data_IF_880275863379
#
_entry.id   IF_880275863379
#
_cell.length_a   1.000
_cell.length_b   1.000
_cell.length_c   1.000
_cell.angle_alpha   90.00
_cell.angle_beta   90.00
_cell.angle_gamma   90.00
#
_symmetry.space_group_name_H-M   'P 1'
#
loop_
_entity.id
_entity.type
_entity.pdbx_description
1 polymer ?
#
# COMPACT_ATOMS: atom_id res chain seq x y z
N UNK A 1 7.90 15.71 1.03
CA UNK A 1 8.13 16.97 1.99
C UNK A 1 10.19 17.01 3.22
N UNK A 2 9.84 15.58 3.19
CA UNK A 2 11.56 14.59 3.91
C UNK A 2 12.57 15.55 3.56
N UNK A 3 12.44 15.01 2.50
CA UNK A 3 13.93 15.08 0.94
C UNK A 3 14.08 16.53 1.50
N UNK A 4 13.05 18.28 1.35
CA UNK A 4 13.31 19.15 1.21
C UNK A 4 13.85 19.60 2.68
N UNK A 5 12.85 18.60 3.70
CA UNK A 5 13.41 19.26 5.04
C UNK A 5 14.61 18.75 5.76
N UNK A 6 15.39 17.92 4.99
CA UNK A 6 16.93 17.11 4.73
C UNK A 6 17.77 18.15 4.44
N UNK A 7 17.53 19.09 3.79
CA UNK A 7 18.46 20.16 2.98
C UNK A 7 18.36 19.97 1.28
N UNK A 8 17.32 18.93 0.87
CA UNK A 8 17.04 18.69 -0.63
C UNK A 8 16.32 19.64 -1.56
N UNK A 9 16.42 19.46 -2.96
CA UNK A 9 16.02 20.66 -3.50
C UNK A 9 14.76 19.91 -4.96
N UNK A 10 13.64 19.39 -4.61
CA UNK A 10 12.78 18.91 -5.02
C UNK A 10 12.29 20.21 -6.02
N UNK A 11 11.83 19.91 -7.26
CA UNK A 11 11.24 20.73 -8.11
C UNK A 11 10.26 21.78 -7.78
N UNK A 12 10.17 22.84 -8.10
CA UNK A 12 9.04 23.67 -7.60
C UNK A 12 7.76 23.60 -8.53
N UNK A 13 6.85 23.50 -7.40
CA UNK A 13 5.28 23.49 -7.99
C UNK A 13 4.92 21.56 -8.38
N UNK A 14 6.32 20.67 -7.89
CA UNK A 14 6.37 19.56 -8.46
C UNK A 14 5.09 19.14 -7.34
N UNK A 15 4.13 17.63 -8.03
CA UNK A 15 2.96 16.82 -7.14
C UNK A 15 4.06 15.50 -7.08
N UNK A 16 3.47 14.75 -6.21
CA UNK A 16 4.38 13.91 -5.04
C UNK A 16 4.63 12.78 -6.42
N UNK A 17 4.32 12.51 -7.27
CA UNK A 17 5.37 11.75 -8.27
C UNK A 17 6.55 12.36 -8.60
N UNK A 18 5.84 13.58 -9.37
CA UNK A 18 7.20 14.25 -10.03
C UNK A 18 8.82 14.27 -9.29
N UNK A 19 7.85 14.75 -7.77
CA UNK A 19 9.15 14.71 -6.51
C UNK A 19 9.44 13.58 -6.33
N UNK A 20 8.47 12.41 -5.91
CA UNK A 20 9.44 10.98 -5.97
C UNK A 20 10.64 10.94 -7.07
N UNK A 21 10.11 10.95 -8.16
CA UNK A 21 10.51 10.83 -9.52
C UNK A 21 12.37 11.65 -9.73
N UNK A 22 12.23 12.79 -9.23
CA UNK A 22 13.48 13.64 -9.26
C UNK A 22 14.17 13.25 -8.14
N UNK A 23 14.00 13.02 -6.69
CA UNK A 23 14.21 11.96 -5.88
C UNK A 23 15.39 11.11 -6.31
N UNK A 24 14.51 9.92 -6.79
CA UNK A 24 15.09 8.90 -7.62
C UNK A 24 16.14 9.26 -8.58
N UNK A 25 16.19 10.35 -9.36
CA UNK A 25 17.44 10.51 -10.25
C UNK A 25 18.53 11.17 -9.69
N UNK A 26 18.20 11.75 -8.80
CA UNK A 26 19.05 12.58 -7.75
C UNK A 26 20.08 11.29 -6.80
N UNK A 27 19.27 10.69 -6.39
CA UNK A 27 19.76 9.54 -5.34
C UNK A 27 21.19 8.85 -6.69
N UNK A 28 20.18 8.11 -7.46
CA UNK A 28 20.90 7.45 -8.69
C UNK A 28 20.94 7.57 -10.22
N UNK A 29 21.81 8.84 -10.17
CA UNK A 29 22.21 9.38 -11.68
C UNK A 29 22.29 8.66 -12.49
N UNK A 30 21.68 8.57 -13.68
CA UNK A 30 22.00 7.60 -14.67
C UNK A 30 23.10 7.42 -15.29
N UNK A 31 24.09 8.56 -15.62
CA UNK A 31 25.21 8.89 -15.64
C UNK A 31 26.32 8.32 -14.44
N UNK A 32 27.97 8.22 -14.83
CA UNK A 32 28.64 7.56 -13.81
C UNK A 32 29.39 9.16 -13.37
N UNK A 33 28.94 10.28 -13.89
CA UNK A 33 29.92 11.59 -13.99
C UNK A 33 29.47 12.44 -12.80
N UNK A 34 27.90 12.16 -13.07
CA UNK A 34 26.95 13.21 -11.73
C UNK A 34 27.36 12.20 -10.20
N UNK A 35 28.10 12.87 -9.21
CA UNK A 35 27.90 11.90 -8.24
C UNK A 35 26.56 11.92 -7.46
N UNK A 36 26.21 10.99 -6.95
CA UNK A 36 24.47 10.83 -6.15
C UNK A 36 24.36 11.80 -4.92
N UNK A 37 23.18 12.29 -4.71
CA UNK A 37 22.82 13.00 -4.34
C UNK A 37 22.64 12.43 -2.94
N UNK A 38 23.75 12.78 -2.05
CA UNK A 38 23.61 12.12 -0.62
C UNK A 38 22.56 12.65 0.63
N UNK A 39 21.82 13.36 0.06
CA UNK A 39 20.32 13.51 1.00
C UNK A 39 19.33 12.92 0.81
N UNK A 40 19.22 12.69 -0.35
CA UNK A 40 18.19 12.08 -1.39
C UNK A 40 18.58 10.41 -0.75
N UNK A 41 19.45 9.96 -0.72
CA UNK A 41 20.11 8.63 -0.73
C UNK A 41 19.77 8.67 0.81
N UNK A 42 20.10 9.10 1.88
CA UNK A 42 20.08 8.90 3.35
C UNK A 42 18.19 9.28 3.17
N UNK A 43 17.47 9.86 2.37
CA UNK A 43 16.48 9.86 3.15
C UNK A 43 15.81 8.09 2.23
N UNK A 44 15.78 7.87 1.38
CA UNK A 44 15.54 6.73 0.59
C UNK A 44 16.14 5.48 1.70
N UNK A 45 17.15 5.74 2.49
CA UNK A 45 17.77 4.75 3.26
C UNK A 45 17.08 4.50 4.20
N UNK A 46 16.50 5.91 4.95
CA UNK A 46 15.51 5.83 6.34
C UNK A 46 14.33 5.37 6.36
N UNK A 47 13.69 5.83 4.84
CA UNK A 47 12.40 5.52 4.88
C UNK A 47 12.36 3.96 3.84
N UNK A 48 13.41 2.88 3.98
CA UNK A 48 13.80 1.84 3.38
C UNK A 48 14.09 0.96 5.07
N UNK A 49 14.09 1.79 5.72
CA UNK A 49 14.57 1.01 7.31
C UNK A 49 13.01 0.94 7.81
N UNK A 50 11.95 2.44 7.77
CA UNK A 50 10.80 2.02 8.35
C UNK A 50 9.99 0.82 7.78
N UNK A 51 9.88 1.04 6.15
CA UNK A 51 8.89 0.28 5.58
C UNK A 51 9.78 -1.35 5.85
N UNK A 52 10.59 -1.82 6.15
CA UNK A 52 11.30 -2.94 6.35
C UNK A 52 10.65 -3.53 7.70
N UNK A 53 10.95 -2.52 9.19
CA UNK A 53 10.34 -2.33 10.08
C UNK A 53 8.55 -2.94 10.19
N UNK A 54 8.37 -2.20 9.44
CA UNK A 54 6.79 -2.68 9.12
C UNK A 54 6.46 -3.52 8.16
N UNK A 55 7.28 -4.45 7.28
CA UNK A 55 7.45 -5.36 6.58
C UNK A 55 7.48 -6.69 7.38
N UNK A 56 8.49 -6.39 8.57
CA UNK A 56 8.79 -7.31 9.90
C UNK A 56 7.54 -7.76 10.26
N UNK A 57 6.98 -6.66 11.02
CA UNK A 57 5.52 -6.52 11.19
C UNK A 57 4.50 -7.71 10.98
N UNK A 58 4.33 -7.35 9.63
CA UNK A 58 3.37 -7.91 8.73
C UNK A 58 3.80 -9.34 8.88
N UNK A 59 5.35 -10.18 8.90
CA UNK A 59 6.12 -11.15 8.72
C UNK A 59 5.42 -11.82 9.69
N UNK A 60 5.73 -10.91 11.19
CA UNK A 60 5.77 -11.83 12.66
C UNK A 60 4.35 -12.20 13.08
N UNK A 61 3.74 -10.99 12.95
CA UNK A 61 1.77 -11.32 12.36
C UNK A 61 1.32 -12.39 12.36
N UNK A 62 1.66 -12.63 10.61
CA UNK A 62 0.47 -12.88 9.49
C UNK A 62 1.07 -14.60 9.01
N UNK A 63 2.62 -14.39 9.25
CA UNK A 63 3.54 -15.55 8.71
C UNK A 63 2.97 -15.90 6.90
N UNK A 64 2.87 -14.45 6.12
CA UNK A 64 2.65 -14.71 4.82
C UNK A 64 3.64 -15.40 4.01
N UNK A 65 3.21 -16.55 2.83
CA UNK A 65 3.96 -16.58 1.88
C UNK A 65 4.68 -15.33 0.96
N UNK A 66 3.94 -14.24 0.80
CA UNK A 66 4.06 -13.47 -0.45
C UNK A 66 4.01 -11.89 0.11
N UNK A 67 4.65 -11.00 0.66
CA UNK A 67 4.22 -9.53 0.42
C UNK A 67 4.05 -8.62 -0.67
N UNK A 68 3.36 -8.43 -1.73
CA UNK A 68 3.25 -7.96 -3.06
C UNK A 68 2.99 -6.28 -2.94
N UNK A 69 4.45 -5.32 -3.32
CA UNK A 69 4.04 -4.32 -3.24
C UNK A 69 3.62 -3.69 -4.72
N UNK A 70 2.56 -3.05 -4.47
CA UNK A 70 1.75 -2.03 -5.65
C UNK A 70 1.91 -0.89 -5.07
N UNK A 71 1.38 -0.45 -6.61
CA UNK A 71 0.85 1.67 -6.66
C UNK A 71 2.02 1.88 -7.12
N UNK A 72 1.81 2.68 -7.81
CA UNK A 72 2.58 3.91 -8.80
C UNK A 72 3.92 3.99 -7.66
N UNK A 73 4.03 4.72 -6.72
CA UNK A 73 4.99 5.05 -6.11
C UNK A 73 6.24 3.37 -5.64
N UNK A 74 5.65 1.95 -5.28
CA UNK A 74 6.31 1.05 -5.28
C UNK A 74 7.10 0.61 -6.71
N UNK A 75 6.11 0.70 -7.77
CA UNK A 75 6.73 0.42 -9.08
C UNK A 75 7.64 1.65 -10.01
N UNK A 76 7.66 2.80 -9.40
CA UNK A 76 9.09 3.95 -9.11
C UNK A 76 10.00 3.54 -8.76
N UNK A 77 9.98 3.23 -7.27
CA UNK A 77 11.31 2.75 -6.07
C UNK A 77 12.06 1.61 -7.16
N UNK A 78 11.24 0.56 -7.64
CA UNK A 78 11.69 -0.52 -8.25
C UNK A 78 12.73 -1.24 -7.23
N UNK A 79 13.17 -2.84 -8.15
CA UNK A 79 13.59 -3.23 -7.54
C UNK A 79 14.93 -3.25 -6.06
N UNK A 80 15.50 -2.11 -6.58
CA UNK A 80 16.79 -1.93 -6.17
C UNK A 80 16.32 -1.20 -4.47
N UNK A 81 15.31 -0.12 -4.56
CA UNK A 81 15.11 -0.05 -3.22
C UNK A 81 13.81 -0.95 -2.41
N UNK A 82 13.43 -2.22 -3.06
CA UNK A 82 12.86 -3.30 -2.54
C UNK A 82 13.98 -4.13 -1.92
N UNK A 83 15.15 -3.95 -2.30
CA UNK A 83 16.06 -5.02 -1.89
C UNK A 83 16.40 -4.45 -0.72
N UNK A 84 16.74 -3.24 -0.07
CA UNK A 84 17.33 -2.64 0.65
C UNK A 84 16.09 -2.44 1.91
N UNK A 85 14.67 -2.61 1.66
CA UNK A 85 13.55 -2.82 2.36
C UNK A 85 13.70 -4.73 2.73
N UNK A 86 13.67 -5.46 2.08
CA UNK A 86 14.06 -6.89 2.13
C UNK A 86 15.36 -6.77 3.48
N UNK A 87 16.35 -6.23 3.12
CA UNK A 87 17.61 -6.37 3.95
C UNK A 87 16.54 -5.54 5.35
N UNK A 88 16.05 -4.97 5.97
CA UNK A 88 15.60 -4.00 6.93
C UNK A 88 14.47 -5.42 7.57
N UNK A 89 13.69 -5.94 6.56
CA UNK A 89 12.90 -6.69 7.26
C UNK A 89 13.29 -7.98 7.72
N UNK A 90 14.30 -8.64 7.09
CA UNK A 90 14.85 -9.79 7.74
C UNK A 90 15.81 -9.60 8.41
N UNK A 91 16.19 -8.54 8.62
CA UNK A 91 17.01 -8.22 10.11
C UNK A 91 15.50 -8.27 11.26
N UNK A 92 14.70 -7.46 11.15
CA UNK A 92 13.74 -7.20 11.75
C UNK A 92 12.87 -8.40 12.26
N UNK A 93 12.28 -9.25 11.48
CA UNK A 93 11.63 -10.69 11.44
C UNK A 93 12.38 -11.63 12.08
N UNK A 94 11.01 -12.48 13.15
CA UNK A 94 12.03 -14.06 14.08
C UNK A 94 12.31 -14.70 11.96
N UNK A 95 13.56 -15.11 12.38
CA UNK A 95 14.38 -16.25 11.74
C UNK A 95 13.18 -16.77 10.72
N UNK A 96 12.36 -17.57 11.63
CA UNK A 96 11.83 -18.75 10.83
C UNK A 96 10.79 -18.41 9.79
N UNK A 97 9.71 -17.42 10.19
CA UNK A 97 8.61 -16.88 9.38
C UNK A 97 9.54 -16.13 8.22
N UNK A 98 11.14 -15.21 8.36
CA UNK A 98 11.61 -14.74 7.31
C UNK A 98 12.15 -15.45 6.35
N UNK A 99 12.30 -16.45 6.58
CA UNK A 99 12.97 -17.42 5.76
C UNK A 99 11.99 -18.30 4.76
N UNK A 100 10.47 -17.84 4.84
CA UNK A 100 9.64 -18.40 4.10
C UNK A 100 8.69 -17.21 3.34
N UNK A 101 9.12 -16.05 3.15
CA UNK A 101 8.45 -14.97 3.06
C UNK A 101 8.80 -14.05 1.23
N UNK A 102 8.60 -14.09 0.37
CA UNK A 102 9.02 -13.65 -0.87
C UNK A 102 8.39 -12.21 -0.71
N UNK A 103 9.36 -10.94 -0.91
CA UNK A 103 8.62 -9.79 -1.30
C UNK A 103 8.48 -9.36 -2.14
N UNK A 104 8.07 -8.64 -3.20
CA UNK A 104 8.10 -8.34 -4.56
C UNK A 104 7.37 -7.86 -5.14
N UNK A 105 7.46 -7.19 -6.40
CA UNK A 105 6.29 -5.78 -6.87
C UNK A 105 5.12 -6.56 -7.52
N UNK A 106 4.20 -6.10 -7.33
CA UNK A 106 2.80 -6.52 -7.97
C UNK A 106 2.72 -6.28 -9.58
N UNK A 107 2.57 -7.01 -10.29
CA UNK A 107 2.41 -7.22 -11.80
C UNK A 107 1.52 -6.43 -12.73
N UNK A 108 0.08 -6.55 -11.99
CA UNK A 108 -0.92 -5.73 -12.36
C UNK A 108 -0.78 -4.20 -12.94
N UNK A 109 0.48 -3.47 -12.41
CA UNK A 109 0.60 -2.04 -12.43
C UNK A 109 -0.74 -1.14 -12.15
N UNK A 110 -1.11 -0.19 -12.76
CA UNK A 110 -1.68 0.33 -12.94
C UNK A 110 -3.57 -0.25 -12.98
N UNK A 111 -3.51 -1.25 -13.74
CA UNK A 111 -4.65 -1.94 -13.40
C UNK A 111 -4.77 -2.54 -12.74
N UNK A 112 -4.32 -2.25 -11.34
CA UNK A 112 -4.49 -3.51 -10.41
C UNK A 112 -5.41 -3.54 -9.65
N UNK A 113 -6.29 -2.34 -9.09
CA UNK A 113 -7.60 -1.99 -8.59
C UNK A 113 -8.49 -2.42 -9.27
N UNK A 114 -8.84 -2.00 -10.72
CA UNK A 114 -9.62 -2.48 -11.80
C UNK A 114 -10.17 -3.79 -12.09
N UNK A 115 -8.59 -4.30 -11.96
CA UNK A 115 -8.51 -6.02 -11.89
C UNK A 115 -9.46 -6.29 -10.85
N UNK A 116 -9.01 -6.21 -9.73
CA UNK A 116 -9.34 -5.83 -8.27
C UNK A 116 -11.48 -6.12 -8.43
N UNK A 117 -11.31 -5.21 -8.51
CA UNK A 117 -12.93 -4.26 -8.67
C UNK A 117 -13.76 -5.13 -9.69
N UNK A 118 -13.10 -5.79 -10.56
CA UNK A 118 -14.18 -6.27 -11.83
C UNK A 118 -13.64 -8.16 -11.51
N UNK A 119 -13.16 -8.32 -10.64
CA UNK A 119 -13.13 -9.35 -9.83
C UNK A 119 -14.20 -9.66 -8.91
N UNK A 120 -14.24 -8.88 -7.84
CA UNK A 120 -15.41 -8.90 -6.63
C UNK A 120 -16.86 -9.90 -7.31
N UNK A 121 -17.86 -9.40 -8.60
CA UNK A 121 -19.14 -9.39 -8.66
C UNK A 121 -18.69 -11.32 -9.25
N UNK A 122 -17.79 -11.25 -9.92
CA UNK A 122 -17.34 -12.33 -10.66
C UNK A 122 -17.00 -14.15 -9.19
N UNK A 123 -16.73 -13.54 -8.31
CA UNK A 123 -16.18 -13.95 -7.05
C UNK A 123 -16.86 -14.70 -6.45
N UNK A 124 -18.06 -13.15 -6.11
CA UNK A 124 -19.79 -13.74 -5.17
C UNK A 124 -20.33 -14.26 -6.45
N UNK A 125 -20.49 -14.06 -7.31
CA UNK A 125 -21.10 -15.43 -8.45
C UNK A 125 -20.84 -16.56 -8.20
N UNK A 126 -19.36 -16.63 -8.66
CA UNK A 126 -19.12 -17.98 -7.84
C UNK A 126 -18.95 -18.97 -6.77
N UNK A 127 -19.36 -17.86 -5.79
CA UNK A 127 -19.27 -18.52 -4.59
C UNK A 127 -20.83 -19.07 -4.18
N UNK A 128 -21.76 -18.09 -4.82
CA UNK A 128 -23.41 -18.46 -5.14
C UNK A 128 -24.01 -19.61 -5.71
N UNK A 129 -22.88 -20.56 -6.76
CA UNK A 129 -22.99 -21.39 -7.61
C UNK A 129 -23.84 -20.96 -8.68
N UNK A 130 -22.96 -19.64 -9.16
CA UNK A 130 -23.89 -19.23 -10.18
C UNK A 130 -25.33 -18.74 -10.01
N UNK A 131 -25.69 -18.87 -9.08
CA UNK A 131 -27.30 -18.13 -8.52
C UNK A 131 -27.08 -16.58 -8.92
N UNK A 132 -28.42 -15.90 -9.92
CA UNK A 132 -28.15 -14.58 -8.89
C UNK A 132 -28.56 -14.18 -7.56
N UNK A 133 -28.59 -12.86 -7.26
CA UNK A 133 -28.93 -12.55 -5.64
C UNK A 133 -30.48 -12.26 -6.04
N UNK A 134 -31.22 -13.50 -5.04
CA UNK A 134 -32.40 -12.56 -5.08
C UNK A 134 -31.95 -11.34 -4.69
N UNK A 135 -32.99 -10.18 -5.16
CA UNK A 135 -32.79 -9.13 -4.58
C UNK A 135 -33.20 -9.07 -3.26
N UNK A 136 -32.40 -8.20 -1.97
CA UNK A 136 -32.84 -8.08 -0.73
C UNK A 136 -33.79 -7.75 -1.14
N UNK A 137 -35.26 -8.35 -0.44
CA UNK A 137 -36.48 -8.29 -0.24
C UNK A 137 -36.06 -6.98 0.88
N UNK A 138 -36.33 -5.84 0.19
CA UNK A 138 -36.38 -4.30 1.03
C UNK A 138 -36.27 -4.64 2.49
N UNK A 139 -35.12 -4.56 3.30
CA UNK A 139 -35.26 -5.58 4.75
C UNK A 139 -36.41 -4.18 4.80
N UNK A 140 -37.44 -4.53 5.31
CA UNK A 140 -38.54 -3.91 5.67
C UNK A 140 -37.77 -3.30 7.00
N UNK A 141 -37.60 -1.96 7.18
CA UNK A 141 -37.05 -1.09 8.23
C UNK A 141 -37.52 -1.65 9.21
N UNK A 142 -37.51 -2.58 9.77
CA UNK A 142 -38.54 -2.70 10.88
C UNK A 142 -38.08 -1.70 12.35
N UNK A 143 -38.90 -1.26 12.00
CA UNK A 143 -38.62 0.62 12.99
C UNK A 143 -38.69 0.41 13.98
N UNK A 144 -37.53 0.79 14.87
CA UNK A 144 -36.98 0.19 16.07
C UNK A 144 -37.54 1.01 17.04
N UNK A 145 -38.04 -0.20 17.92
CA UNK A 145 -39.66 0.08 18.83
C UNK A 145 -39.35 1.08 19.72
N UNK A 146 -38.30 2.19 19.93
CA UNK A 146 -37.92 3.17 20.57
C UNK A 146 -38.40 5.08 19.56
N UNK A 147 -38.69 4.52 18.14
CA UNK A 147 -39.21 5.42 17.50
C UNK A 147 -40.89 5.73 17.66
N UNK A 148 -41.65 4.67 18.02
CA UNK A 148 -42.88 5.06 18.46
C UNK A 148 -42.98 5.28 19.20
N UNK A 149 -42.56 5.14 20.33
CA UNK A 149 -42.08 5.88 22.05
C UNK A 149 -41.72 7.25 21.72
N UNK A 150 -40.62 7.46 21.13
CA UNK A 150 -40.24 9.01 20.50
C UNK A 150 -41.39 10.08 20.19
N UNK A 151 -42.41 9.75 19.01
CA UNK A 151 -43.33 10.30 18.32
C UNK A 151 -45.11 10.49 19.43
N UNK A 152 -44.80 9.75 20.52
CA UNK A 152 -45.99 9.47 21.48
C UNK A 152 -45.73 10.43 22.57
N UNK A 153 -44.26 10.93 22.68
CA UNK A 153 -44.33 12.05 23.65
C UNK A 153 -43.80 13.16 23.06
N UNK A 154 -43.34 13.50 22.11
CA UNK A 154 -43.97 14.77 21.04
C UNK A 154 -45.14 15.69 20.97
N UNK A 155 -46.29 14.52 21.02
CA UNK A 155 -47.80 14.75 20.69
C UNK A 155 -48.28 15.55 21.87
N UNK A 156 -48.10 15.35 23.36
CA UNK A 156 -48.12 15.86 24.74
C UNK A 156 -47.64 17.04 24.38
#
# INVERSE_FOLDING_TARGET
ERWREAGGRPPEGADEETALTAMLAAAYPADTATPPDATALAVLEETAEFLGAGFADLINLFQPERILVGGWAGLQLGTRFLETVEGYAREYALKYPAARVGIGLGTLGPDAVTVGAAILPLADFFARGGRRAEPETEAVEEQPAWATTVRERTAQ
#
